data_IF_049487556189
#
_entry.id   IF_049487556189
#
_cell.length_a   1.000
_cell.length_b   1.000
_cell.length_c   1.000
_cell.angle_alpha   90.00
_cell.angle_beta   90.00
_cell.angle_gamma   90.00
#
_symmetry.space_group_name_H-M   'P 1'
#
loop_
_entity.id
_entity.type
_entity.pdbx_description
1 polymer ?
#
# COMPACT_ATOMS: atom_id res chain seq x y z
N UNK A 1 -11.30 -14.64 2.05
CA UNK A 1 -10.73 -13.80 3.73
C UNK A 1 -10.82 -12.69 3.07
N UNK A 2 -11.16 -11.55 4.02
CA UNK A 2 -11.77 -10.64 4.78
C UNK A 2 -11.00 -9.52 5.22
N UNK A 3 -9.98 -8.92 4.06
CA UNK A 3 -9.18 -7.51 4.72
C UNK A 3 -10.33 -6.96 5.35
N UNK A 4 -9.42 -6.51 6.36
CA UNK A 4 -10.13 -5.43 7.37
C UNK A 4 -10.13 -3.87 6.32
N UNK A 5 -11.30 -3.41 6.50
CA UNK A 5 -11.12 -2.30 5.93
C UNK A 5 -11.35 -1.44 6.86
N UNK A 6 -10.07 -0.39 6.73
CA UNK A 6 -9.73 0.03 8.53
C UNK A 6 -10.08 1.92 7.51
N UNK A 7 -10.04 2.26 6.27
CA UNK A 7 -10.22 3.62 6.11
C UNK A 7 -11.55 3.75 4.24
N UNK A 8 -12.73 3.65 4.82
CA UNK A 8 -13.51 3.45 3.36
C UNK A 8 -13.32 4.38 2.57
N UNK A 9 -13.16 5.84 3.02
CA UNK A 9 -12.95 7.09 2.08
C UNK A 9 -12.18 6.51 1.00
N UNK A 10 -10.68 6.05 1.64
CA UNK A 10 -9.59 6.13 0.50
C UNK A 10 -9.33 5.08 0.43
N UNK A 11 -10.37 3.92 0.36
CA UNK A 11 -10.27 2.56 -0.14
C UNK A 11 -8.99 1.66 0.48
N UNK A 12 -8.66 1.89 1.93
CA UNK A 12 -7.89 1.13 2.59
C UNK A 12 -8.27 0.35 3.67
N UNK A 13 -7.49 -1.03 3.36
CA UNK A 13 -7.61 -2.16 3.98
C UNK A 13 -6.25 -2.53 4.63
N UNK A 14 -6.52 -3.49 5.73
CA UNK A 14 -5.30 -4.16 6.76
C UNK A 14 -5.37 -5.90 6.43
N UNK A 15 -4.47 -6.32 6.90
CA UNK A 15 -4.17 -7.28 6.81
C UNK A 15 -2.88 -8.43 7.91
N UNK A 16 -3.31 -9.27 8.60
CA UNK A 16 -1.79 -9.72 9.47
C UNK A 16 -0.99 -10.65 8.16
N UNK A 17 0.11 -10.69 7.48
CA UNK A 17 0.53 -11.52 7.22
C UNK A 17 0.73 -13.27 7.42
N UNK A 18 -0.31 -13.54 8.04
CA UNK A 18 -0.83 -14.82 8.45
C UNK A 18 -2.04 -15.04 7.62
N UNK A 19 -2.44 -14.03 7.36
CA UNK A 19 -3.81 -13.74 6.39
C UNK A 19 -3.84 -14.21 5.15
N UNK A 20 -2.43 -14.09 4.89
CA UNK A 20 -2.10 -14.24 3.20
C UNK A 20 -2.06 -15.63 2.51
N UNK A 21 -2.35 -15.90 1.58
CA UNK A 21 -1.90 -17.40 1.13
C UNK A 21 -0.80 -17.06 0.30
N UNK A 22 -0.12 -18.28 0.55
CA UNK A 22 1.15 -18.62 -0.63
C UNK A 22 1.30 -17.95 -2.01
N UNK A 23 0.00 -17.60 -2.69
CA UNK A 23 0.02 -17.38 -3.73
C UNK A 23 -0.51 -15.66 -3.96
N UNK A 24 -1.08 -15.41 -2.58
CA UNK A 24 -0.69 -13.49 -2.55
C UNK A 24 0.09 -12.86 -2.48
N UNK A 25 1.41 -14.08 -1.84
CA UNK A 25 2.14 -14.00 -1.03
C UNK A 25 3.40 -13.69 -2.43
N UNK A 26 3.50 -14.71 -3.27
CA UNK A 26 3.81 -14.97 -4.45
C UNK A 26 3.54 -13.95 -5.94
N UNK A 27 2.61 -13.15 -5.64
CA UNK A 27 2.08 -12.20 -6.43
C UNK A 27 2.53 -10.70 -6.04
N UNK A 28 2.98 -10.61 -4.40
CA UNK A 28 3.64 -9.62 -4.03
C UNK A 28 5.14 -9.71 -4.01
N UNK A 29 5.90 -10.85 -4.31
CA UNK A 29 7.07 -10.58 -4.58
C UNK A 29 7.39 -10.57 -5.94
N UNK A 30 6.34 -10.74 -7.06
CA UNK A 30 6.63 -10.22 -7.88
C UNK A 30 5.76 -9.29 -8.23
N UNK A 31 5.44 -9.08 -7.86
CA UNK A 31 5.08 -6.98 -8.62
C UNK A 31 5.92 -6.18 -7.56
N UNK A 32 6.75 -6.54 -6.64
CA UNK A 32 7.41 -5.60 -5.59
C UNK A 32 9.10 -5.77 -6.02
N UNK A 33 9.48 -7.00 -6.77
CA UNK A 33 10.78 -7.25 -6.73
C UNK A 33 11.46 -7.79 -5.83
N UNK A 34 11.36 -7.60 -4.33
CA UNK A 34 11.32 -7.98 -2.98
C UNK A 34 11.34 -9.84 -2.81
N UNK A 35 12.14 -10.25 -1.83
CA UNK A 35 12.66 -11.41 -2.07
C UNK A 35 11.81 -12.04 -0.70
N UNK A 36 11.51 -11.12 0.19
CA UNK A 36 10.16 -11.92 1.27
C UNK A 36 9.40 -11.12 2.30
N UNK A 37 7.99 -11.83 3.09
CA UNK A 37 7.28 -11.29 3.25
C UNK A 37 7.19 -10.62 4.36
N UNK A 38 8.62 -10.48 5.17
CA UNK A 38 8.90 -9.64 6.49
C UNK A 38 9.10 -8.34 5.91
N UNK A 39 9.57 -8.13 4.67
CA UNK A 39 9.20 -6.81 4.48
C UNK A 39 8.25 -6.54 3.73
N UNK A 40 7.16 -6.80 3.80
CA UNK A 40 5.63 -6.53 3.13
C UNK A 40 5.22 -5.41 3.87
N UNK A 41 5.37 -4.37 3.67
CA UNK A 41 4.36 -3.06 3.92
C UNK A 41 3.27 -2.86 3.29
N UNK A 42 3.16 -2.78 2.15
CA UNK A 42 1.61 -2.51 1.44
C UNK A 42 1.63 -3.34 0.22
N UNK A 43 0.02 -3.48 -0.19
CA UNK A 43 0.13 -3.62 -1.93
C UNK A 43 -1.74 -3.03 -2.50
N UNK A 44 -1.00 -3.37 -3.79
CA UNK A 44 -2.32 -2.80 -4.37
C UNK A 44 -3.39 -4.46 -4.86
N UNK A 45 -4.82 -4.53 -4.35
CA UNK A 45 -5.85 -5.37 -5.16
C UNK A 45 -6.31 -4.95 -6.55
N UNK A 46 -6.50 -5.92 -7.08
CA UNK A 46 -7.29 -5.75 -8.12
C UNK A 46 -8.08 -4.76 -8.35
N UNK A 47 -9.36 -4.94 -7.15
CA UNK A 47 -10.30 -3.89 -7.07
C UNK A 47 -9.65 -2.28 -6.51
N UNK A 48 -8.27 -2.06 -6.50
CA UNK A 48 -7.61 -1.00 -6.36
C UNK A 48 -7.89 -0.49 -4.86
N UNK A 49 -7.83 -1.60 -3.96
CA UNK A 49 -7.96 -1.39 -2.38
C UNK A 49 -6.22 -1.16 -1.92
N UNK A 50 -6.18 -0.76 -1.14
CA UNK A 50 -4.35 -0.51 -0.48
C UNK A 50 -4.53 -1.39 0.62
N UNK A 51 -3.70 -2.55 0.68
CA UNK A 51 -3.41 -2.94 2.08
C UNK A 51 -2.36 -3.06 2.78
N UNK A 52 -2.24 -2.68 3.91
CA UNK A 52 -1.67 -2.77 4.95
C UNK A 52 -1.32 -3.94 5.56
N UNK A 53 0.13 -4.13 5.77
CA UNK A 53 0.89 -5.18 6.35
C UNK A 53 0.17 -4.60 7.82
N UNK A 54 -0.14 -5.36 8.48
CA UNK A 54 -0.67 -5.15 10.50
C UNK A 54 0.58 -5.84 11.27
N UNK A 55 1.65 -6.46 10.58
CA UNK A 55 2.65 -7.30 11.09
C UNK A 55 3.46 -6.53 11.23
N UNK A 56 3.43 -5.64 10.19
CA UNK A 56 4.86 -4.81 10.56
C UNK A 56 5.33 -3.25 11.07
N UNK A 57 6.49 -3.55 11.55
CA UNK A 57 6.89 -3.25 12.38
C UNK A 57 6.71 -1.30 12.95
N UNK A 58 6.25 -0.79 11.77
CA UNK A 58 6.32 0.68 11.74
C UNK A 58 4.19 1.24 11.33
N UNK A 59 3.68 -0.11 10.99
CA UNK A 59 2.45 0.10 10.40
C UNK A 59 1.81 1.35 10.86
N UNK A 60 1.89 1.71 12.66
CA UNK A 60 1.20 3.37 12.66
C UNK A 60 1.80 4.37 11.89
N UNK A 61 2.81 4.52 11.65
CA UNK A 61 3.62 5.22 11.16
C UNK A 61 3.15 5.14 9.38
N UNK A 62 3.56 4.39 9.09
CA UNK A 62 2.97 4.07 7.24
C UNK A 62 1.53 4.09 7.26
N UNK A 63 0.87 3.48 8.10
CA UNK A 63 -1.00 4.07 7.51
C UNK A 63 -0.75 5.23 7.77
N UNK A 64 -0.36 6.59 8.63
CA UNK A 64 -0.94 7.50 8.94
C UNK A 64 -0.01 8.47 7.29
N UNK A 65 1.28 7.91 6.90
CA UNK A 65 2.02 8.30 5.69
C UNK A 65 0.91 8.34 4.53
N UNK A 66 0.10 6.96 4.42
CA UNK A 66 -0.48 6.20 3.41
C UNK A 66 -1.48 7.31 3.58
N UNK A 67 -2.56 7.19 4.37
CA UNK A 67 -3.49 8.27 4.83
C UNK A 67 -2.97 9.95 4.20
N UNK A 68 -2.30 10.15 4.72
CA UNK A 68 -2.05 11.86 4.69
C UNK A 68 -1.60 11.99 3.10
N UNK A 69 -0.80 10.72 1.86
CA UNK A 69 -0.41 11.02 1.00
C UNK A 69 -1.44 11.07 0.05
N UNK A 70 -2.53 9.96 0.12
CA UNK A 70 -4.19 9.72 -0.42
C UNK A 70 -4.97 10.92 -0.54
N UNK A 71 -4.75 11.96 0.11
CA UNK A 71 -5.35 13.05 1.07
C UNK A 71 -5.17 14.38 -0.60
N UNK A 72 -3.38 13.83 -0.59
CA UNK A 72 -2.94 15.25 -1.04
C UNK A 72 -3.41 15.20 -2.57
N UNK A 73 -3.22 16.59 -3.10
CA UNK A 73 -3.59 17.01 -4.45
C UNK A 73 -3.00 16.80 -5.38
N UNK A 74 -2.60 16.52 -6.76
CA UNK A 74 -1.26 15.93 -7.35
C UNK A 74 -0.34 17.31 -7.33
N UNK A 75 -0.66 18.35 -7.45
CA UNK A 75 0.23 19.59 -7.38
C UNK A 75 1.02 19.27 -6.04
N UNK A 76 0.08 19.11 -4.70
CA UNK A 76 0.86 19.12 -3.41
C UNK A 76 1.86 17.59 -3.26
N UNK A 77 1.46 16.72 -3.96
CA UNK A 77 2.39 15.45 -4.16
C UNK A 77 3.81 15.62 -4.93
N UNK A 78 3.15 16.22 -6.04
CA UNK A 78 4.47 16.59 -7.21
C UNK A 78 5.60 17.57 -6.46
N UNK A 79 4.98 18.17 -5.42
CA UNK A 79 6.11 19.30 -4.41
C UNK A 79 6.82 18.62 -3.48
N UNK A 80 6.39 17.86 -3.03
CA UNK A 80 7.28 16.73 -2.29
C UNK A 80 8.62 16.19 -1.95
N UNK A 81 9.27 16.23 -0.79
CA UNK A 81 10.71 16.11 -1.22
C UNK A 81 10.54 14.90 -0.49
N UNK A 82 10.62 13.38 -1.32
CA UNK A 82 10.15 11.62 -1.06
C UNK A 82 11.65 11.50 -0.99
N UNK A 83 12.06 10.55 0.82
CA UNK A 83 13.16 10.21 0.73
C UNK A 83 13.41 9.11 -0.11
N UNK A 84 14.49 8.26 -0.29
CA UNK A 84 14.91 7.11 -0.78
C UNK A 84 14.83 6.33 -0.60
N UNK A 85 14.17 5.61 1.04
CA UNK A 85 13.59 4.97 1.87
C UNK A 85 12.36 4.84 1.41
N UNK A 86 11.70 6.22 0.84
CA UNK A 86 9.67 5.85 0.74
C UNK A 86 9.49 5.64 -0.58
N UNK A 87 10.38 5.97 -1.42
CA UNK A 87 10.16 5.99 -3.26
C UNK A 87 9.19 4.80 -3.40
N UNK A 88 9.25 3.52 -2.88
CA UNK A 88 8.94 2.47 -3.41
C UNK A 88 7.31 2.50 -2.75
N UNK A 89 7.28 2.85 -1.65
CA UNK A 89 5.65 2.81 -1.51
C UNK A 89 5.04 4.03 -2.00
N UNK A 90 5.49 5.24 -1.90
CA UNK A 90 4.73 6.21 -2.78
C UNK A 90 4.83 5.68 -4.38
N UNK A 91 5.58 4.74 -5.16
CA UNK A 91 5.05 4.27 -6.50
C UNK A 91 3.97 3.18 -6.74
N UNK A 92 3.48 2.61 -5.66
CA UNK A 92 2.65 1.47 -5.29
C UNK A 92 1.34 2.65 -5.28
N UNK A 93 1.64 3.55 -3.85
CA UNK A 93 0.48 4.61 -3.78
C UNK A 93 0.12 5.37 -5.60
N UNK A 94 0.73 6.05 -6.26
CA UNK A 94 0.61 6.51 -7.23
C UNK A 94 -0.18 5.27 -8.50
N UNK A 95 0.51 4.36 -8.31
CA UNK A 95 0.01 3.23 -9.21
C UNK A 95 -1.65 3.05 -8.80
N UNK A 96 -1.63 2.69 -7.90
CA UNK A 96 -3.04 3.05 -6.84
C UNK A 96 -4.64 4.26 -7.84
N UNK A 97 -3.41 5.36 -7.67
CA UNK A 97 -4.04 6.37 -7.76
C UNK A 97 -4.71 6.70 -9.31
N UNK A 98 -3.63 6.08 -10.19
CA UNK A 98 -3.87 6.41 -11.30
C UNK A 98 -4.93 5.33 -12.12
N UNK A 99 -4.66 4.27 -11.37
CA UNK A 99 -5.70 2.76 -11.48
C UNK A 99 -7.11 3.72 -11.34
N UNK A 100 -6.98 3.91 -10.16
CA UNK A 100 -8.56 4.33 -9.41
C UNK A 100 -9.51 5.61 -10.68
N UNK A 101 -8.66 6.42 -11.28
CA UNK A 101 -8.99 7.08 -12.05
C UNK A 101 -9.26 6.75 -13.50
N UNK A 102 -8.90 5.57 -13.80
CA UNK A 102 -9.14 4.86 -15.41
C UNK A 102 -10.31 4.00 -15.11
N UNK A 103 -11.02 3.43 -13.41
CA UNK A 103 -11.96 3.05 -13.41
C UNK A 103 -13.54 3.33 -13.63
#
# INVERSE_FOLDING_TARGET
>A
MTYEVINEELNIEACRAADLTPEQVEMFTHSVGRDSIDTLTLFVTEDNAIVLNKDHKQYEVIKEIVEGYLQLSKSDREAMVIPDSCLWMIMVLEKAIERRARA
#
